data_IF_456132836559
#
_entry.id   IF_456132836559
#
_cell.length_a   1.000
_cell.length_b   1.000
_cell.length_c   1.000
_cell.angle_alpha   90.00
_cell.angle_beta   90.00
_cell.angle_gamma   90.00
#
_symmetry.space_group_name_H-M   'P 1'
#
loop_
_entity.id
_entity.type
_entity.pdbx_description
1 polymer ?
#
# COMPACT_ATOMS: atom_id res chain seq x y z
N UNK A 1 2.93 21.62 -15.70
CA UNK A 1 2.95 20.06 -16.20
C UNK A 1 3.49 19.33 -15.04
N UNK A 2 2.12 17.66 -15.21
CA UNK A 2 2.57 16.84 -14.31
C UNK A 2 3.40 15.99 -14.36
N UNK A 3 3.73 16.09 -13.46
CA UNK A 3 5.46 15.16 -13.55
C UNK A 3 5.00 14.08 -13.70
N UNK A 4 6.43 13.28 -13.39
CA UNK A 4 6.17 11.72 -13.88
C UNK A 4 5.78 11.04 -12.97
N UNK A 5 5.98 11.12 -11.90
CA UNK A 5 5.54 10.79 -10.15
C UNK A 5 3.96 10.89 -10.45
N UNK A 6 3.73 11.74 -10.24
CA UNK A 6 2.30 12.38 -10.39
C UNK A 6 1.61 11.26 -11.81
N UNK A 7 2.30 11.27 -12.69
CA UNK A 7 1.70 10.51 -13.72
C UNK A 7 1.31 9.13 -13.19
N UNK A 8 2.44 8.56 -12.68
CA UNK A 8 2.52 7.19 -12.54
C UNK A 8 1.59 6.66 -11.29
N UNK A 9 1.36 7.51 -10.24
CA UNK A 9 0.59 7.74 -9.51
C UNK A 9 -1.29 8.03 -9.78
N UNK A 10 -1.28 8.38 -11.09
CA UNK A 10 -2.94 8.53 -11.22
C UNK A 10 -2.83 7.01 -11.80
N UNK A 11 -1.94 6.53 -12.81
CA UNK A 11 -2.12 5.56 -13.48
C UNK A 11 -2.56 4.21 -12.85
N UNK A 12 -1.71 3.99 -11.69
CA UNK A 12 -2.10 3.20 -10.45
C UNK A 12 -3.27 2.91 -10.13
N UNK A 13 -3.55 4.33 -9.69
CA UNK A 13 -5.04 4.36 -8.76
C UNK A 13 -6.27 4.13 -9.79
N UNK A 14 -6.00 5.14 -11.22
CA UNK A 14 -6.82 3.92 -11.94
C UNK A 14 -7.20 3.30 -12.22
N UNK A 15 -5.54 2.45 -12.65
CA UNK A 15 -5.85 1.12 -12.52
C UNK A 15 -6.97 0.06 -11.47
N UNK A 16 -6.43 0.84 -10.09
CA UNK A 16 -7.19 0.13 -9.30
C UNK A 16 -8.66 0.32 -9.17
N UNK A 17 -8.72 1.50 -9.45
CA UNK A 17 -10.62 1.88 -9.58
C UNK A 17 -11.26 1.22 -10.33
N UNK A 18 -10.28 0.62 -11.61
CA UNK A 18 -11.10 0.14 -12.89
C UNK A 18 -11.22 -1.30 -12.98
N UNK A 19 -10.20 -2.03 -11.18
CA UNK A 19 -9.89 -3.48 -11.74
C UNK A 19 -9.11 -4.53 -12.44
N UNK A 20 -8.34 -3.42 -13.23
CA UNK A 20 -6.92 -3.75 -13.69
C UNK A 20 -5.87 -3.95 -12.64
N UNK A 21 -6.13 -5.05 -12.00
CA UNK A 21 -4.78 -4.65 -10.94
C UNK A 21 -3.59 -5.17 -11.34
N UNK A 22 -3.27 -6.13 -12.52
CA UNK A 22 -2.14 -6.20 -13.03
C UNK A 22 -1.17 -4.89 -13.65
N UNK A 23 -1.84 -4.16 -14.33
CA UNK A 23 -1.45 -2.52 -14.38
C UNK A 23 -1.52 -1.87 -12.96
N UNK A 24 -2.06 -2.03 -12.23
CA UNK A 24 -1.99 -0.93 -11.03
C UNK A 24 -0.60 -1.56 -10.77
N UNK A 25 -0.28 -2.93 -10.43
CA UNK A 25 1.51 -3.50 -9.86
C UNK A 25 2.17 -3.13 -10.56
N UNK A 26 2.20 -3.06 -11.67
CA UNK A 26 3.04 -2.61 -12.96
C UNK A 26 3.50 -1.52 -13.06
N UNK A 27 2.39 -0.14 -12.86
CA UNK A 27 2.54 1.29 -12.44
C UNK A 27 2.88 1.88 -10.89
N UNK A 28 2.33 0.93 -10.04
CA UNK A 28 3.11 1.03 -8.57
C UNK A 28 4.04 0.90 -8.20
N UNK A 29 4.76 -0.31 -8.86
CA UNK A 29 6.23 -0.97 -9.26
C UNK A 29 7.01 0.04 -9.57
N UNK A 30 6.70 0.00 -11.08
CA UNK A 30 7.44 1.59 -11.65
C UNK A 30 7.60 2.33 -10.96
N UNK A 31 6.49 2.94 -10.67
CA UNK A 31 6.78 4.31 -9.74
C UNK A 31 7.60 4.39 -8.20
N UNK A 32 7.59 2.92 -7.47
CA UNK A 32 8.40 2.72 -6.39
C UNK A 32 9.99 2.82 -7.02
N UNK A 33 10.08 2.12 -8.10
CA UNK A 33 11.41 2.00 -8.34
C UNK A 33 12.05 3.11 -8.66
N UNK A 34 11.38 4.01 -9.94
CA UNK A 34 11.63 5.51 -10.13
C UNK A 34 12.01 6.96 -9.28
N UNK A 35 11.01 6.26 -8.38
CA UNK A 35 10.50 7.57 -7.36
C UNK A 35 10.66 7.13 -5.59
N UNK A 36 11.37 6.12 -5.13
CA UNK A 36 11.22 5.44 -3.91
C UNK A 36 11.11 5.87 -2.73
N UNK A 37 11.36 7.61 -2.35
CA UNK A 37 11.10 8.18 -1.54
C UNK A 37 9.74 8.78 -1.54
N UNK A 38 8.63 8.38 -2.42
CA UNK A 38 7.22 8.74 -2.99
C UNK A 38 6.25 7.95 -2.22
N UNK A 39 6.26 8.35 -0.54
CA UNK A 39 5.28 7.60 0.05
C UNK A 39 3.50 7.04 -0.47
N UNK A 40 3.20 8.35 -1.30
CA UNK A 40 2.40 7.99 -2.38
C UNK A 40 1.76 6.80 -3.05
N UNK A 41 3.20 7.07 -3.69
CA UNK A 41 2.98 5.84 -4.80
C UNK A 41 3.76 4.89 -3.96
N UNK A 42 4.20 4.26 -3.04
CA UNK A 42 4.27 3.58 -1.87
C UNK A 42 3.14 2.65 -1.58
N UNK A 43 1.89 4.10 -1.16
CA UNK A 43 1.04 3.29 -0.64
C UNK A 43 -0.10 3.02 -1.95
N UNK A 44 0.10 3.53 -2.41
CA UNK A 44 -0.94 2.60 -4.42
C UNK A 44 -0.61 1.70 -4.11
N UNK A 45 0.74 1.18 -4.57
CA UNK A 45 1.54 -0.02 -4.89
C UNK A 45 0.97 -1.14 -3.55
N UNK A 46 1.16 -0.56 -2.49
CA UNK A 46 0.92 -1.48 -1.22
C UNK A 46 -0.84 -1.79 -1.33
N UNK A 47 -1.63 -1.29 -1.97
CA UNK A 47 -3.24 -1.41 -2.15
C UNK A 47 -3.42 -2.49 -3.30
N UNK A 48 -2.60 -1.91 -4.60
CA UNK A 48 -2.82 -3.02 -5.46
C UNK A 48 -2.00 -4.21 -5.15
N UNK A 49 -0.96 -4.58 -4.37
CA UNK A 49 -0.59 -5.98 -3.77
C UNK A 49 -1.78 -6.48 -3.17
N UNK A 50 -2.06 -5.40 -1.95
CA UNK A 50 -3.47 -5.77 -1.01
C UNK A 50 -4.48 -6.20 -2.55
N UNK A 51 -4.90 -6.08 -3.28
CA UNK A 51 -5.82 -6.60 -4.18
C UNK A 51 -5.43 -8.03 -4.52
N UNK A 52 -4.45 -7.57 -5.50
CA UNK A 52 -4.18 -8.87 -5.74
C UNK A 52 -3.21 -10.45 -4.43
N UNK A 53 -3.55 -10.17 -3.58
CA UNK A 53 -3.52 -10.64 -2.83
C UNK A 53 -1.99 -11.21 -2.77
N UNK A 54 -1.12 -10.45 -2.77
CA UNK A 54 0.41 -10.96 -3.01
C UNK A 54 0.62 -10.50 -1.85
N UNK A 55 0.80 -11.13 -0.49
CA UNK A 55 0.85 -11.22 1.02
C UNK A 55 2.33 -10.66 1.13
N UNK A 56 3.19 -11.56 0.90
CA UNK A 56 4.29 -11.80 0.51
C UNK A 56 5.39 -10.14 0.87
N UNK A 57 5.14 -9.58 -0.59
CA UNK A 57 5.41 -8.15 -1.49
C UNK A 57 4.55 -7.42 -0.80
N UNK A 58 3.53 -7.53 0.32
CA UNK A 58 3.18 -6.53 0.43
C UNK A 58 3.49 -6.40 2.01
N UNK A 59 4.10 -7.43 2.52
CA UNK A 59 4.92 -7.03 3.57
C UNK A 59 5.92 -6.47 3.06
N UNK A 60 6.57 -7.06 2.15
CA UNK A 60 8.07 -5.97 2.66
C UNK A 60 7.80 -4.69 2.12
N UNK A 61 7.11 -4.10 1.07
CA UNK A 61 6.68 -3.24 1.08
C UNK A 61 6.18 -1.72 2.81
N UNK A 62 5.48 -2.55 3.14
CA UNK A 62 4.76 -2.09 4.42
C UNK A 62 6.33 -1.92 5.26
N UNK A 63 6.73 -2.82 5.25
CA UNK A 63 8.16 -2.45 6.44
C UNK A 63 9.12 -1.62 6.08
N UNK A 64 9.48 -1.29 4.70
CA UNK A 64 9.90 -0.02 4.52
C UNK A 64 9.50 0.99 4.18
N UNK A 65 8.25 1.17 4.89
CA UNK A 65 7.93 2.68 5.05
C UNK A 65 8.42 3.60 5.84
N UNK A 66 8.87 4.76 5.05
CA UNK A 66 9.68 5.75 6.25
C UNK A 66 8.62 6.15 6.87
N UNK A 67 7.39 6.72 6.56
CA UNK A 67 6.75 7.42 7.07
C UNK A 67 5.23 7.12 7.59
N UNK A 68 4.75 6.80 8.85
CA UNK A 68 3.61 6.70 9.35
C UNK A 68 2.32 7.18 8.27
N UNK A 69 1.44 6.58 8.00
CA UNK A 69 0.05 6.99 7.41
C UNK A 69 -1.33 6.46 7.71
N UNK A 70 -2.30 6.71 7.64
CA UNK A 70 -3.75 6.01 7.72
C UNK A 70 -3.68 5.08 6.88
N UNK A 71 -3.31 5.68 5.36
CA UNK A 71 -3.44 3.98 4.53
C UNK A 71 -2.47 3.02 4.73
N UNK A 72 -1.34 3.20 5.42
CA UNK A 72 -0.22 2.06 5.45
C UNK A 72 -1.04 1.96 6.66
N UNK A 73 -1.18 2.22 7.50
CA UNK A 73 -1.84 1.34 8.51
C UNK A 73 -3.57 0.71 8.25
N UNK A 74 -4.14 1.32 7.28
CA UNK A 74 -5.13 0.40 6.97
C UNK A 74 -5.14 -0.41 5.91
N UNK A 75 -3.66 -0.51 5.50
CA UNK A 75 -3.33 -1.60 4.60
C UNK A 75 -2.68 -2.76 5.44
N UNK A 76 -1.76 -2.51 6.35
CA UNK A 76 -1.77 -3.43 7.43
C UNK A 76 -2.38 -3.90 8.35
N UNK A 77 -3.91 -3.25 8.47
CA UNK A 77 -4.60 -4.15 9.34
C UNK A 77 -5.28 -4.73 8.70
N UNK A 78 -5.56 -4.70 7.38
CA UNK A 78 -6.32 -5.30 6.10
C UNK A 78 -5.24 -6.84 6.19
N UNK A 79 -4.05 -6.84 6.04
CA UNK A 79 -2.99 -7.85 5.88
C UNK A 79 -3.41 -8.82 6.59
N UNK A 80 -3.79 -8.24 8.26
CA UNK A 80 -3.66 -9.35 9.40
C UNK A 80 -4.53 -9.52 9.51
N UNK A 81 -5.67 -9.38 8.90
CA UNK A 81 -6.89 -9.60 9.01
C UNK A 81 -6.85 -10.55 8.40
N UNK A 82 -6.06 -11.00 7.12
CA UNK A 82 -6.38 -11.88 5.72
C UNK A 82 -5.12 -12.65 6.18
N UNK A 83 -3.98 -12.71 6.62
CA UNK A 83 -3.51 -13.62 6.84
C UNK A 83 -3.47 -14.67 8.29
N UNK A 84 -4.64 -14.16 8.58
CA UNK A 84 -4.59 -15.53 10.11
C UNK A 84 -3.68 -14.59 11.27
N UNK A 85 -3.22 -13.42 11.17
CA UNK A 85 -2.39 -13.00 12.25
C UNK A 85 -2.91 -13.41 13.45
N UNK A 86 -2.22 -13.52 14.70
CA UNK A 86 -2.72 -13.46 16.37
C UNK A 86 -3.33 -12.48 16.58
N UNK A 87 -4.49 -12.29 17.75
CA UNK A 87 -5.37 -11.53 17.95
C UNK A 87 -4.85 -10.01 18.60
N UNK A 88 -3.84 -10.76 18.74
CA UNK A 88 -2.97 -9.49 19.50
C UNK A 88 -2.53 -8.21 18.74
N UNK A 89 -1.92 -9.04 17.63
CA UNK A 89 -1.21 -8.62 16.53
C UNK A 89 -2.40 -7.85 15.19
N UNK A 90 -3.28 -8.21 15.35
CA UNK A 90 -4.03 -8.06 14.38
C UNK A 90 -4.95 -6.65 14.67
N UNK A 91 -5.92 -7.06 16.34
CA UNK A 91 -5.74 -5.82 17.43
C UNK A 91 -5.16 -4.77 17.37
N UNK A 92 -3.94 -4.78 17.27
CA UNK A 92 -2.83 -3.51 17.72
C UNK A 92 -2.80 -3.31 16.17
N UNK A 93 -2.77 -3.73 14.89
CA UNK A 93 -2.82 -2.73 13.61
C UNK A 93 -4.32 -1.97 13.49
N UNK A 94 -5.53 -2.88 13.73
CA UNK A 94 -6.87 -2.20 13.92
C UNK A 94 -6.33 -1.06 14.52
N UNK A 95 -6.56 -0.82 16.15
CA UNK A 95 -5.92 0.45 16.46
C UNK A 95 -5.31 1.49 16.06
N UNK A 96 -4.34 1.34 15.35
CA UNK A 96 -3.24 2.16 14.87
C UNK A 96 -4.16 2.83 13.67
N UNK A 97 -4.73 1.91 13.05
CA UNK A 97 -5.53 2.74 12.03
C UNK A 97 -6.77 3.70 12.08
N UNK A 98 -7.20 3.20 13.53
CA UNK A 98 -8.43 3.79 14.32
C UNK A 98 -7.66 5.34 14.73
N UNK A 99 -6.33 5.46 14.96
CA UNK A 99 -5.97 6.27 15.61
C UNK A 99 -5.26 6.95 14.29
N UNK A 100 -5.65 7.23 13.14
CA UNK A 100 -4.87 7.65 11.70
C UNK A 100 -3.62 7.09 11.89
N UNK A 101 -3.25 5.73 11.76
CA UNK A 101 -2.05 5.62 11.79
C UNK A 101 -0.80 6.41 12.48
N UNK A 102 -1.25 6.72 13.50
CA UNK A 102 0.26 6.72 14.54
C UNK A 102 0.48 5.35 15.05
N UNK A 103 1.71 5.33 15.35
CA UNK A 103 2.70 3.97 15.74
C UNK A 103 3.40 4.54 16.69
#
# INVERSE_FOLDING_TARGET
MISCADTLLVFTSFSIRSGLLWKAETYGRLGLAMFPEDDRIREMYAYALLLNQKFSELSSVLGDARRPSRNFAYVKARLEMLTGSSDATRSEAVRSFLRGGQA
#
